data_IF_981462417043
#
_entry.id   IF_981462417043
#
_cell.length_a   1.000
_cell.length_b   1.000
_cell.length_c   1.000
_cell.angle_alpha   90.00
_cell.angle_beta   90.00
_cell.angle_gamma   90.00
#
_symmetry.space_group_name_H-M   'P 1'
#
loop_
_entity.id
_entity.type
_entity.pdbx_description
1 polymer ?
#
# COMPACT_ATOMS: atom_id res chain seq x y z
N UNK A 1 -27.79 29.54 -43.75
CA UNK A 1 -29.08 28.77 -44.47
C UNK A 1 -29.31 27.79 -43.54
N UNK A 2 -30.09 27.90 -42.62
CA UNK A 2 -30.53 26.77 -41.52
C UNK A 2 -32.30 27.24 -41.48
N UNK A 3 -32.86 26.49 -42.26
CA UNK A 3 -34.50 26.59 -41.74
C UNK A 3 -35.14 26.40 -40.37
N UNK A 4 -34.77 27.76 -40.00
CA UNK A 4 -36.07 27.86 -38.39
C UNK A 4 -37.43 27.54 -38.44
N UNK A 5 -37.15 26.24 -37.82
CA UNK A 5 -38.48 25.30 -38.22
C UNK A 5 -39.71 26.48 -37.61
N UNK A 6 -40.33 26.92 -38.07
CA UNK A 6 -41.77 27.14 -37.03
C UNK A 6 -42.47 26.67 -36.60
N UNK A 7 -42.90 26.31 -34.80
CA UNK A 7 -43.38 24.92 -34.37
C UNK A 7 -45.24 25.69 -33.72
N UNK A 8 -45.54 25.68 -33.75
CA UNK A 8 -47.03 26.08 -33.35
C UNK A 8 -47.21 25.27 -31.84
N UNK A 9 -46.88 26.60 -30.50
CA UNK A 9 -46.79 25.67 -29.25
C UNK A 9 -48.26 25.46 -28.64
N UNK A 10 -49.12 26.00 -28.86
CA UNK A 10 -50.64 26.41 -28.64
C UNK A 10 -51.09 26.90 -29.61
N UNK A 11 -52.52 26.11 -30.20
CA UNK A 11 -53.86 26.99 -30.46
C UNK A 11 -54.86 27.21 -30.02
N UNK A 12 -55.43 28.31 -29.40
CA UNK A 12 -56.49 28.05 -28.32
C UNK A 12 -57.75 29.41 -28.56
N UNK A 13 -58.99 29.46 -28.03
CA UNK A 13 -59.67 30.31 -28.00
C UNK A 13 -59.51 30.93 -26.50
N UNK A 14 -59.85 31.96 -26.33
CA UNK A 14 -59.71 32.73 -25.45
C UNK A 14 -60.88 33.42 -25.27
N UNK A 15 -61.76 32.82 -24.08
CA UNK A 15 -63.01 33.54 -23.19
C UNK A 15 -62.96 35.02 -23.27
N UNK A 16 -63.95 35.91 -23.63
CA UNK A 16 -64.80 36.93 -23.72
C UNK A 16 -63.97 37.78 -22.73
N UNK A 17 -62.91 38.28 -23.17
CA UNK A 17 -62.14 39.24 -22.13
C UNK A 17 -62.58 40.68 -22.09
N UNK A 18 -62.88 41.27 -20.97
CA UNK A 18 -63.78 42.45 -20.87
C UNK A 18 -62.99 43.32 -21.06
N UNK A 19 -63.25 44.64 -21.16
CA UNK A 19 -62.39 45.73 -21.33
C UNK A 19 -61.24 45.71 -20.00
N UNK A 20 -59.83 45.96 -20.33
CA UNK A 20 -59.07 45.86 -18.82
C UNK A 20 -58.86 44.78 -18.17
N UNK A 21 -59.10 43.73 -18.56
CA UNK A 21 -59.12 42.19 -18.13
C UNK A 21 -58.07 41.76 -18.54
N UNK A 22 -57.36 41.05 -18.16
CA UNK A 22 -55.83 40.67 -18.67
C UNK A 22 -55.88 38.85 -17.67
N UNK A 23 -55.38 38.04 -19.11
CA UNK A 23 -55.56 36.56 -18.93
C UNK A 23 -53.90 35.99 -18.90
N UNK A 24 -53.44 34.91 -18.43
CA UNK A 24 -52.20 34.72 -18.48
C UNK A 24 -52.17 33.36 -19.04
N UNK A 25 -51.45 32.47 -19.80
CA UNK A 25 -51.25 31.25 -20.49
C UNK A 25 -50.37 30.58 -20.19
N UNK A 26 -50.27 29.75 -19.57
CA UNK A 26 -48.48 29.11 -19.26
C UNK A 26 -48.48 28.07 -20.30
N UNK A 27 -47.12 27.84 -21.15
CA UNK A 27 -47.22 27.10 -22.53
C UNK A 27 -46.47 26.58 -21.89
N UNK A 28 -45.69 25.56 -22.04
CA UNK A 28 -44.32 24.21 -21.70
C UNK A 28 -43.97 24.15 -22.62
N UNK A 29 -42.86 24.22 -23.15
CA UNK A 29 -41.76 24.33 -24.15
C UNK A 29 -40.22 24.08 -23.43
N UNK A 30 -39.92 23.45 -25.06
CA UNK A 30 -38.15 22.74 -24.55
C UNK A 30 -37.96 22.63 -25.90
N UNK A 31 -36.20 22.88 -26.22
CA UNK A 31 -35.66 22.60 -27.17
C UNK A 31 -34.62 22.23 -26.76
N UNK A 32 -33.84 21.35 -27.41
CA UNK A 32 -32.44 20.70 -27.47
C UNK A 32 -31.94 21.90 -28.31
N UNK A 33 -31.95 22.93 -29.56
CA UNK A 33 -31.03 23.65 -29.74
C UNK A 33 -31.03 24.80 -28.85
N UNK A 34 -29.30 25.40 -29.49
CA UNK A 34 -28.61 26.39 -28.95
C UNK A 34 -29.26 27.66 -28.96
N UNK A 35 -29.37 28.90 -28.65
CA UNK A 35 -29.26 30.04 -29.78
C UNK A 35 -30.39 30.76 -29.51
N UNK A 36 -30.57 31.81 -29.89
CA UNK A 36 -31.71 32.94 -30.61
C UNK A 36 -32.72 32.39 -30.78
N UNK A 37 -33.97 32.36 -29.94
CA UNK A 37 -35.42 31.94 -30.33
C UNK A 37 -36.40 33.08 -30.21
N UNK A 38 -37.45 33.31 -31.04
CA UNK A 38 -38.33 33.97 -30.72
C UNK A 38 -39.75 33.23 -30.75
N UNK A 39 -40.26 33.72 -29.76
CA UNK A 39 -42.01 33.31 -29.80
C UNK A 39 -43.20 34.35 -30.25
N UNK A 40 -43.87 33.98 -30.87
CA UNK A 40 -45.34 34.73 -31.48
C UNK A 40 -46.33 34.70 -30.87
N UNK A 41 -46.90 35.35 -30.63
CA UNK A 41 -48.29 35.39 -30.36
C UNK A 41 -49.14 36.20 -31.28
N UNK A 42 -50.00 35.32 -32.01
CA UNK A 42 -50.72 36.16 -32.42
C UNK A 42 -52.64 36.08 -32.10
N UNK A 43 -53.03 37.04 -32.35
CA UNK A 43 -54.99 36.82 -31.73
C UNK A 43 -55.37 37.87 -32.90
N UNK A 44 -56.64 36.85 -33.02
CA UNK A 44 -57.52 37.40 -34.25
C UNK A 44 -58.68 37.49 -33.54
N UNK A 45 -59.70 38.35 -34.02
CA UNK A 45 -61.11 38.43 -33.80
C UNK A 45 -61.51 37.92 -35.26
N UNK A 46 -61.63 37.52 -36.30
CA UNK A 46 -61.96 37.63 -37.53
C UNK A 46 -61.85 39.08 -38.37
N UNK A 47 -61.28 39.93 -37.69
CA UNK A 47 -61.21 41.27 -38.44
C UNK A 47 -59.88 42.15 -38.02
N UNK A 48 -59.23 42.19 -37.12
CA UNK A 48 -57.96 42.57 -36.73
C UNK A 48 -57.41 41.41 -36.36
N UNK A 49 -55.74 41.33 -36.64
CA UNK A 49 -54.66 41.16 -36.31
C UNK A 49 -54.02 41.78 -35.32
N UNK A 50 -53.63 41.06 -34.45
CA UNK A 50 -52.57 41.37 -33.77
C UNK A 50 -51.84 40.58 -33.26
N UNK A 51 -49.68 40.61 -33.47
CA UNK A 51 -49.15 40.21 -33.59
C UNK A 51 -48.22 40.79 -32.41
N UNK A 52 -47.71 40.14 -31.72
CA UNK A 52 -46.21 40.32 -30.69
C UNK A 52 -45.04 39.15 -30.86
N UNK A 53 -44.42 39.52 -30.96
CA UNK A 53 -42.70 39.23 -30.72
C UNK A 53 -42.10 39.43 -29.60
N UNK A 54 -41.61 38.04 -29.17
CA UNK A 54 -40.51 38.56 -27.59
C UNK A 54 -39.44 37.59 -28.43
N UNK A 55 -37.98 37.96 -28.69
CA UNK A 55 -37.03 37.09 -28.66
C UNK A 55 -36.05 37.10 -27.51
N UNK A 56 -35.82 35.64 -27.00
CA UNK A 56 -35.32 35.81 -26.50
C UNK A 56 -33.64 34.28 -26.71
N UNK A 57 -32.95 34.41 -25.68
CA UNK A 57 -31.66 33.69 -25.94
C UNK A 57 -31.78 32.06 -25.41
N UNK A 58 -31.74 31.35 -25.69
CA UNK A 58 -31.98 29.88 -24.52
C UNK A 58 -30.67 29.39 -23.74
N UNK A 59 -31.16 29.01 -22.79
CA UNK A 59 -30.23 28.28 -21.82
C UNK A 59 -28.84 27.51 -21.83
N UNK A 60 -27.54 26.90 -21.30
CA UNK A 60 -26.98 26.50 -21.57
C UNK A 60 -27.32 24.96 -21.84
N UNK A 61 -26.73 24.12 -22.76
CA UNK A 61 -26.82 23.29 -22.70
C UNK A 61 -25.14 22.14 -23.11
N UNK A 62 -25.35 20.99 -22.36
CA UNK A 62 -24.83 20.06 -22.57
C UNK A 62 -24.38 19.54 -20.61
N UNK A 63 -23.18 18.85 -20.57
CA UNK A 63 -22.85 17.72 -19.78
C UNK A 63 -21.35 18.34 -18.84
N UNK A 64 -22.11 17.75 -17.24
CA UNK A 64 -20.83 18.43 -16.27
C UNK A 64 -20.94 17.12 -15.58
N UNK A 65 -19.90 16.36 -15.74
CA UNK A 65 -19.49 14.68 -14.89
C UNK A 65 -18.09 14.47 -14.39
N UNK A 66 -18.42 13.67 -13.02
CA UNK A 66 -17.25 13.23 -13.05
C UNK A 66 -17.18 11.50 -12.97
N UNK A 67 -16.32 10.86 -12.99
CA UNK A 67 -16.98 9.14 -12.98
C UNK A 67 -17.51 8.57 -11.77
N UNK A 68 -18.37 7.81 -11.63
CA UNK A 68 -19.30 7.43 -10.76
C UNK A 68 -18.31 6.96 -9.55
N UNK A 69 -17.34 6.85 -9.73
CA UNK A 69 -15.84 6.22 -8.50
C UNK A 69 -14.71 7.37 -8.84
N UNK A 70 -14.76 8.23 -7.88
CA UNK A 70 -12.95 9.11 -8.21
C UNK A 70 -12.13 9.02 -6.93
N UNK A 71 -10.87 8.42 -7.36
CA UNK A 71 -9.72 8.00 -6.51
C UNK A 71 -9.33 9.40 -6.30
N UNK A 72 -9.48 9.51 -4.81
CA UNK A 72 -8.58 10.46 -4.14
C UNK A 72 -7.62 10.60 -4.00
N UNK A 73 -6.93 9.33 -3.14
CA UNK A 73 -5.54 8.90 -3.19
C UNK A 73 -5.21 7.44 -3.60
N UNK A 74 -3.98 7.33 -3.99
CA UNK A 74 -3.15 5.91 -5.00
C UNK A 74 -2.43 5.68 -3.65
N UNK A 75 -2.63 4.53 -3.31
CA UNK A 75 -1.74 3.97 -2.08
C UNK A 75 -0.89 2.81 -3.00
N UNK A 76 0.59 3.16 -2.58
CA UNK A 76 1.62 1.91 -3.05
C UNK A 76 2.20 1.49 -1.72
N UNK A 77 2.31 0.10 -1.42
CA UNK A 77 2.69 -0.39 -0.35
C UNK A 77 3.87 -1.36 -1.01
N UNK A 78 4.93 -1.57 -0.35
CA UNK A 78 5.81 -3.06 0.23
C UNK A 78 5.76 -3.65 1.22
N UNK A 79 5.56 -4.54 1.38
CA UNK A 79 5.58 -5.45 2.80
C UNK A 79 6.66 -6.11 2.54
N UNK A 80 7.02 -6.31 3.76
CA UNK A 80 8.73 -7.17 4.41
C UNK A 80 8.31 -8.12 5.35
N UNK A 81 8.36 -8.93 5.29
CA UNK A 81 8.21 -10.11 6.90
C UNK A 81 9.74 -10.13 7.28
N UNK A 82 10.81 -9.62 8.48
CA UNK A 82 11.87 -10.06 8.69
C UNK A 82 11.51 -11.63 9.53
N UNK A 83 12.86 -11.74 9.63
CA UNK A 83 13.01 -12.67 10.61
C UNK A 83 13.18 -12.70 11.86
N UNK A 84 12.95 -12.96 12.83
CA UNK A 84 13.16 -12.73 14.23
C UNK A 84 14.70 -13.39 14.31
N UNK A 85 15.48 -12.76 15.45
CA UNK A 85 16.62 -13.85 15.47
C UNK A 85 16.55 -14.17 17.08
N UNK A 86 16.38 -15.19 17.22
CA UNK A 86 16.20 -16.19 18.48
C UNK A 86 17.65 -15.84 19.38
N UNK A 87 18.70 -15.49 19.20
CA UNK A 87 19.88 -15.67 19.60
C UNK A 87 20.61 -14.29 19.59
N UNK A 88 20.90 -14.13 21.21
CA UNK A 88 21.60 -12.68 21.39
C UNK A 88 22.96 -12.93 21.90
N UNK A 89 23.82 -12.45 20.98
CA UNK A 89 25.12 -12.72 21.12
C UNK A 89 26.10 -11.31 21.87
N UNK A 90 27.05 -11.98 22.68
CA UNK A 90 27.57 -11.10 23.68
C UNK A 90 29.36 -10.70 23.38
N UNK A 91 29.75 -9.80 23.76
CA UNK A 91 31.33 -9.51 23.96
C UNK A 91 31.75 -10.38 24.86
N UNK A 92 33.02 -10.85 24.66
CA UNK A 92 34.27 -11.42 25.30
C UNK A 92 33.90 -11.11 26.93
N UNK A 93 33.86 -12.57 27.64
CA UNK A 93 34.23 -12.02 29.17
C UNK A 93 32.73 -11.54 29.59
N UNK A 94 31.98 -10.52 28.84
CA UNK A 94 30.86 -9.74 29.07
C UNK A 94 29.55 -10.61 29.62
N UNK A 95 28.37 -10.24 30.06
CA UNK A 95 27.00 -10.82 30.00
C UNK A 95 26.09 -9.19 29.71
N UNK A 96 26.51 -8.49 29.55
CA UNK A 96 26.44 -7.16 29.25
C UNK A 96 25.53 -7.25 27.59
N UNK A 97 23.91 -7.31 27.96
CA UNK A 97 23.26 -7.07 26.38
C UNK A 97 23.15 -6.07 25.51
N UNK A 98 23.81 -5.83 24.56
CA UNK A 98 24.39 -4.92 23.71
C UNK A 98 22.84 -4.31 23.37
N UNK A 99 22.92 -2.93 22.79
CA UNK A 99 21.69 -2.31 22.23
C UNK A 99 20.81 -2.07 21.14
N UNK A 100 21.64 -3.23 20.26
CA UNK A 100 21.25 -3.66 19.30
C UNK A 100 19.93 -4.45 19.71
N UNK A 101 20.07 -5.26 20.81
CA UNK A 101 18.63 -6.06 20.66
C UNK A 101 17.76 -5.50 21.91
N UNK A 102 17.91 -3.99 22.78
CA UNK A 102 17.23 -3.51 23.62
C UNK A 102 16.21 -2.41 23.11
N UNK A 103 16.71 -1.56 21.78
CA UNK A 103 16.83 -0.39 21.74
C UNK A 103 16.25 -0.20 20.17
N UNK A 104 14.86 0.60 20.22
CA UNK A 104 14.71 0.74 18.68
C UNK A 104 15.03 1.55 17.85
N UNK A 105 15.75 1.04 16.72
CA UNK A 105 17.07 2.20 16.30
C UNK A 105 15.88 2.45 15.05
N UNK A 106 15.61 1.58 13.82
CA UNK A 106 15.24 1.72 12.84
C UNK A 106 13.82 0.13 12.72
N UNK A 107 13.72 -0.35 13.37
CA UNK A 107 13.43 -1.62 13.68
C UNK A 107 13.31 -2.22 15.31
N UNK A 108 12.04 -2.69 15.65
CA UNK A 108 11.54 -3.42 17.22
C UNK A 108 12.75 -4.45 17.13
N UNK A 109 13.43 -4.12 17.98
CA UNK A 109 15.03 -4.93 18.40
C UNK A 109 14.49 -6.29 18.91
N UNK A 110 14.65 -7.59 18.97
CA UNK A 110 14.54 -8.67 18.98
C UNK A 110 13.97 -8.85 20.84
N UNK A 111 14.69 -8.59 21.22
CA UNK A 111 14.01 -9.03 22.45
C UNK A 111 12.61 -8.04 23.00
N UNK A 112 12.30 -7.04 22.75
CA UNK A 112 11.29 -5.96 22.60
C UNK A 112 10.27 -6.98 21.58
N UNK A 113 10.34 -7.62 20.71
CA UNK A 113 9.96 -8.28 19.93
C UNK A 113 9.46 -9.51 20.92
N UNK A 114 10.29 -10.31 21.21
CA UNK A 114 9.36 -11.33 22.15
C UNK A 114 8.85 -10.90 23.41
N UNK A 115 9.51 -10.08 23.84
CA UNK A 115 8.77 -9.44 24.84
C UNK A 115 6.93 -8.75 25.07
N UNK A 116 6.91 -8.41 23.76
CA UNK A 116 5.63 -7.80 23.44
C UNK A 116 4.89 -9.32 23.15
N UNK A 117 5.72 -10.31 22.47
CA UNK A 117 4.52 -11.45 22.55
C UNK A 117 4.13 -12.65 23.79
N UNK A 118 5.09 -12.21 24.29
CA UNK A 118 4.71 -12.89 25.99
C UNK A 118 4.08 -12.18 26.71
N UNK A 119 3.86 -10.72 26.58
CA UNK A 119 3.31 -10.11 27.12
C UNK A 119 1.27 -10.21 27.00
N UNK A 120 1.30 -10.42 25.47
CA UNK A 120 -0.17 -10.33 24.64
C UNK A 120 -0.24 -12.15 24.91
N UNK A 121 0.70 -12.79 25.26
CA UNK A 121 0.16 -14.84 25.45
C UNK A 121 0.91 -15.24 26.79
N UNK A 122 0.35 -15.00 27.39
CA UNK A 122 0.59 -15.32 29.20
C UNK A 122 0.85 -16.28 29.78
N UNK A 123 0.43 -17.62 28.67
CA UNK A 123 0.57 -19.12 28.50
C UNK A 123 2.16 -19.19 28.06
N UNK A 124 2.35 -18.43 27.33
CA UNK A 124 3.68 -19.26 26.53
C UNK A 124 4.84 -19.09 27.72
N UNK A 125 5.94 -20.03 27.46
CA UNK A 125 6.47 -20.27 28.38
C UNK A 125 8.23 -20.17 27.40
N UNK A 126 8.97 -19.31 27.91
CA UNK A 126 10.34 -19.34 27.23
C UNK A 126 11.41 -20.03 27.94
N UNK A 127 12.25 -20.88 26.82
CA UNK A 127 13.13 -21.20 27.91
C UNK A 127 15.07 -20.16 27.62
N UNK A 128 15.54 -20.01 28.56
CA UNK A 128 16.89 -19.35 28.20
C UNK A 128 18.20 -20.18 28.39
N UNK A 129 18.89 -20.46 27.35
CA UNK A 129 20.53 -21.17 27.66
C UNK A 129 21.41 -20.50 27.48
N UNK A 130 22.37 -20.11 28.50
CA UNK A 130 23.42 -19.40 27.39
C UNK A 130 24.99 -19.86 27.25
N UNK A 131 25.69 -19.47 26.36
CA UNK A 131 26.54 -20.20 25.91
C UNK A 131 28.30 -19.89 26.34
N UNK A 132 29.25 -20.27 26.77
CA UNK A 132 30.19 -19.49 27.21
C UNK A 132 31.03 -20.14 25.67
N UNK A 133 32.06 -19.55 25.39
CA UNK A 133 33.22 -20.34 24.24
C UNK A 133 34.37 -20.22 24.50
N UNK A 134 35.43 -21.45 24.54
CA UNK A 134 36.22 -21.52 25.09
C UNK A 134 37.65 -20.99 24.02
N UNK A 135 37.20 -20.84 22.91
CA UNK A 135 38.08 -20.22 22.26
C UNK A 135 38.32 -18.84 22.77
N UNK A 136 37.38 -18.13 23.10
CA UNK A 136 37.75 -17.00 23.25
C UNK A 136 38.11 -16.65 25.45
N UNK A 137 39.10 -17.88 25.37
CA UNK A 137 39.26 -17.96 27.00
C UNK A 137 38.26 -17.94 27.77
N UNK A 138 36.76 -18.13 27.37
CA UNK A 138 35.59 -18.46 28.50
C UNK A 138 35.29 -19.91 28.98
N UNK A 139 35.63 -20.24 29.98
CA UNK A 139 36.15 -21.80 30.24
C UNK A 139 34.22 -21.99 31.78
N UNK A 140 34.12 -20.99 32.24
CA UNK A 140 33.28 -21.51 33.28
C UNK A 140 31.48 -20.92 32.98
N UNK A 141 30.97 -21.84 33.29
CA UNK A 141 29.38 -22.44 33.07
C UNK A 141 28.99 -20.97 33.76
N UNK A 142 29.48 -20.12 35.30
CA UNK A 142 28.92 -19.27 35.14
C UNK A 142 28.71 -18.13 34.63
N UNK A 143 29.50 -17.76 33.39
CA UNK A 143 29.31 -16.60 32.44
C UNK A 143 28.47 -16.88 31.85
N UNK A 144 28.36 -18.13 31.35
CA UNK A 144 27.08 -18.55 30.25
C UNK A 144 25.52 -18.42 31.41
N UNK A 145 25.73 -18.28 32.21
CA UNK A 145 24.21 -18.98 33.11
C UNK A 145 23.92 -16.89 33.25
N UNK A 146 24.99 -16.30 33.51
CA UNK A 146 25.07 -14.67 33.92
C UNK A 146 24.18 -13.42 32.63
N UNK A 147 25.22 -14.43 31.33
CA UNK A 147 24.23 -14.13 30.04
C UNK A 147 22.44 -14.45 30.19
N UNK A 148 22.54 -15.84 30.26
CA UNK A 148 21.19 -16.39 30.64
C UNK A 148 20.23 -15.05 31.89
N UNK A 149 20.52 -14.79 32.41
CA UNK A 149 20.10 -13.90 33.63
C UNK A 149 20.05 -12.34 33.07
N UNK A 150 21.17 -11.87 32.23
CA UNK A 150 21.11 -10.34 31.66
C UNK A 150 20.24 -10.08 30.84
N UNK A 151 19.68 -11.56 30.04
CA UNK A 151 18.75 -11.60 29.12
C UNK A 151 17.22 -11.74 29.66
N UNK A 152 17.04 -12.55 30.49
CA UNK A 152 15.73 -12.34 31.71
C UNK A 152 15.49 -11.42 32.34
N UNK A 153 16.03 -11.03 32.88
CA UNK A 153 16.12 -9.44 33.75
C UNK A 153 16.28 -7.95 32.39
N UNK A 154 16.62 -8.36 31.52
CA UNK A 154 15.98 -6.94 30.01
C UNK A 154 14.79 -7.60 30.13
N UNK A 155 14.03 -8.90 29.43
CA UNK A 155 12.62 -8.98 29.32
C UNK A 155 11.60 -9.00 30.50
N UNK A 156 12.21 -9.08 31.55
CA UNK A 156 11.41 -8.62 32.99
C UNK A 156 11.38 -7.12 32.69
N UNK A 157 12.27 -6.06 32.51
CA UNK A 157 12.41 -4.64 32.43
C UNK A 157 10.75 -4.25 31.01
N UNK A 158 10.47 -4.74 30.24
CA UNK A 158 10.06 -4.79 29.23
C UNK A 158 8.30 -5.42 29.82
N UNK A 159 8.72 -5.75 30.86
CA UNK A 159 7.13 -6.12 31.36
C UNK A 159 6.57 -7.56 31.36
N UNK A 160 7.62 -8.53 30.65
CA UNK A 160 7.41 -9.80 31.00
C UNK A 160 7.03 -10.74 32.68
N UNK A 161 6.47 -11.41 32.81
CA UNK A 161 6.07 -12.11 33.88
C UNK A 161 6.90 -13.09 33.93
N UNK A 162 7.37 -13.24 35.82
CA UNK A 162 8.75 -14.28 36.32
C UNK A 162 8.03 -15.98 35.96
N UNK A 163 6.51 -15.97 35.83
CA UNK A 163 6.40 -17.66 35.54
C UNK A 163 6.39 -17.79 34.15
N UNK A 164 6.95 -17.04 32.90
CA UNK A 164 6.98 -17.57 32.21
C UNK A 164 8.57 -17.32 31.22
N UNK A 165 9.64 -17.50 31.98
CA UNK A 165 10.78 -17.18 31.77
C UNK A 165 11.58 -18.85 32.53
N UNK A 166 11.95 -19.50 32.21
CA UNK A 166 12.53 -20.51 33.15
C UNK A 166 14.12 -20.45 32.37
N UNK A 167 14.93 -20.06 33.17
CA UNK A 167 16.53 -20.71 32.94
C UNK A 167 17.60 -21.52 32.74
N UNK A 168 17.51 -22.18 31.83
CA UNK A 168 18.24 -23.49 31.78
C UNK A 168 19.80 -23.17 31.84
N UNK A 169 20.42 -24.40 32.51
CA UNK A 169 21.86 -24.69 33.08
C UNK A 169 22.83 -23.80 31.62
N UNK A 170 23.55 -22.91 32.34
CA UNK A 170 24.27 -22.38 31.09
C UNK A 170 25.34 -24.19 30.53
N UNK A 171 26.02 -23.25 29.44
CA UNK A 171 26.99 -24.82 29.01
C UNK A 171 27.92 -23.62 28.04
N UNK A 172 29.37 -24.64 28.55
CA UNK A 172 30.59 -24.16 27.46
C UNK A 172 30.69 -25.06 26.69
N UNK A 173 31.08 -24.38 25.34
CA UNK A 173 30.92 -25.06 24.22
C UNK A 173 32.36 -26.11 24.29
N UNK A 174 32.24 -26.71 23.09
CA UNK A 174 33.14 -27.90 22.68
C UNK A 174 34.11 -26.85 21.64
N UNK A 175 35.40 -26.77 21.74
CA UNK A 175 36.56 -25.90 21.40
C UNK A 175 36.37 -26.20 20.16
N UNK A 176 36.51 -25.32 19.34
CA UNK A 176 36.47 -25.25 17.56
C UNK A 176 37.92 -25.07 17.33
N UNK A 177 37.81 -25.29 16.06
CA UNK A 177 39.30 -25.06 15.02
C UNK A 177 38.85 -23.80 14.31
N UNK A 178 39.74 -22.47 14.75
CA UNK A 178 39.60 -21.33 14.44
C UNK A 178 39.74 -21.15 12.98
N UNK A 179 38.98 -20.37 12.45
CA UNK A 179 39.07 -20.15 10.78
C UNK A 179 40.70 -19.52 10.59
N UNK A 180 41.11 -19.47 9.40
CA UNK A 180 42.81 -19.12 9.01
C UNK A 180 42.58 -17.15 9.06
N UNK A 181 41.64 -17.22 8.45
CA UNK A 181 41.20 -15.27 8.60
C UNK A 181 40.77 -14.76 9.92
N UNK A 182 41.56 -13.83 9.92
CA UNK A 182 41.34 -13.35 11.23
C UNK A 182 39.58 -12.65 11.41
N UNK A 183 39.20 -12.02 10.79
CA UNK A 183 37.88 -11.79 10.33
C UNK A 183 36.83 -12.57 10.90
N UNK A 184 36.93 -13.60 10.10
CA UNK A 184 36.12 -14.75 9.86
C UNK A 184 35.93 -15.93 11.87
N UNK A 185 37.47 -15.65 12.00
CA UNK A 185 37.82 -15.99 13.62
C UNK A 185 37.23 -15.47 14.46
N UNK A 186 36.93 -14.09 14.29
CA UNK A 186 36.21 -12.83 14.88
C UNK A 186 35.02 -13.12 15.10
N UNK A 187 34.37 -13.23 13.98
CA UNK A 187 32.72 -13.46 13.86
C UNK A 187 32.17 -14.77 14.22
N UNK A 188 33.34 -15.94 13.77
CA UNK A 188 32.63 -16.90 14.68
C UNK A 188 32.44 -17.03 15.89
N UNK A 189 33.63 -16.78 16.65
CA UNK A 189 33.55 -16.73 18.74
C UNK A 189 32.67 -15.42 18.63
N UNK A 190 31.96 -14.41 18.21
CA UNK A 190 31.28 -13.82 18.60
C UNK A 190 29.93 -14.50 18.74
N UNK A 191 29.74 -15.17 17.21
CA UNK A 191 28.59 -15.80 17.83
C UNK A 191 28.31 -17.26 18.19
N UNK A 192 29.32 -17.78 18.40
CA UNK A 192 29.48 -19.06 19.92
C UNK A 192 28.98 -18.33 20.71
N UNK A 193 29.49 -16.66 21.48
CA UNK A 193 28.92 -16.39 22.59
C UNK A 193 27.26 -15.89 22.67
N UNK A 194 26.66 -16.67 23.10
CA UNK A 194 24.74 -16.36 22.88
C UNK A 194 24.56 -16.62 23.97
N UNK A 195 22.75 -16.27 23.95
CA UNK A 195 21.29 -16.39 24.57
C UNK A 195 21.18 -17.45 23.78
N UNK A 196 20.80 -18.52 23.65
CA UNK A 196 19.50 -18.71 22.41
C UNK A 196 17.92 -18.71 23.46
N UNK A 197 17.11 -18.56 23.17
CA UNK A 197 15.90 -18.46 23.57
C UNK A 197 14.64 -19.57 22.39
N UNK A 198 13.83 -19.96 23.54
CA UNK A 198 13.73 -21.17 23.27
C UNK A 198 12.26 -21.52 23.80
N UNK A 199 11.18 -22.17 22.53
CA UNK A 199 10.17 -22.72 23.63
C UNK A 199 9.51 -23.73 22.67
N UNK A 200 8.43 -24.32 23.36
CA UNK A 200 8.19 -25.77 23.19
C UNK A 200 7.41 -25.27 21.54
N UNK A 201 7.16 -26.52 20.66
CA UNK A 201 6.68 -26.87 19.29
C UNK A 201 5.20 -25.47 18.98
N UNK A 202 4.67 -25.38 19.92
CA UNK A 202 3.24 -25.19 19.73
C UNK A 202 3.75 -23.47 20.12
N UNK A 203 4.39 -23.08 21.06
CA UNK A 203 4.85 -21.19 21.55
C UNK A 203 5.80 -20.94 20.41
N UNK A 204 6.77 -22.01 18.91
CA UNK A 204 7.61 -21.53 18.62
C UNK A 204 6.68 -20.35 17.22
N UNK A 205 5.29 -20.60 16.86
CA UNK A 205 4.81 -19.82 15.77
C UNK A 205 5.18 -18.44 16.68
N UNK A 206 4.32 -18.22 17.90
CA UNK A 206 4.04 -16.92 18.70
C UNK A 206 4.94 -16.24 18.85
N UNK A 207 6.37 -17.14 19.59
CA UNK A 207 7.41 -16.73 19.51
C UNK A 207 8.08 -15.80 18.97
N UNK A 208 8.40 -16.77 18.02
CA UNK A 208 9.64 -16.82 16.75
C UNK A 208 8.90 -16.44 14.94
N UNK A 209 7.73 -16.16 15.64
CA UNK A 209 6.84 -15.33 14.06
C UNK A 209 7.82 -13.85 13.40
N UNK A 210 7.14 -13.96 11.75
CA UNK A 210 8.21 -13.18 11.76
C UNK A 210 7.80 -11.72 11.80
N UNK A 211 8.19 -10.48 11.88
CA UNK A 211 7.78 -9.42 12.21
C UNK A 211 7.42 -8.65 10.47
N UNK A 212 6.82 -8.51 10.47
CA UNK A 212 6.07 -7.32 9.09
C UNK A 212 6.47 -6.18 9.49
N UNK A 213 6.71 -5.66 8.29
CA UNK A 213 7.23 -4.17 7.92
C UNK A 213 6.89 -3.36 6.68
N UNK A 214 5.78 -2.43 6.80
CA UNK A 214 5.12 -2.20 5.34
C UNK A 214 5.80 -0.51 5.24
N UNK A 215 5.89 -0.20 4.05
CA UNK A 215 6.17 1.10 3.71
C UNK A 215 5.07 1.44 2.84
N UNK A 216 4.32 2.80 3.01
CA UNK A 216 3.26 3.01 2.43
C UNK A 216 3.37 4.15 1.91
N UNK A 217 3.71 4.13 0.50
CA UNK A 217 3.37 5.87 -0.11
C UNK A 217 2.51 6.05 -0.21
N UNK A 218 1.22 7.31 -0.44
CA UNK A 218 0.19 8.15 -0.51
C UNK A 218 0.57 9.29 -1.02
N UNK A 219 -0.37 8.84 -2.50
CA UNK A 219 -0.63 10.08 -3.22
C UNK A 219 -1.68 10.52 -3.66
N UNK A 220 -1.98 11.87 -3.33
CA UNK A 220 -3.69 12.78 -3.54
C UNK A 220 -3.49 12.81 -5.20
N UNK A 221 -4.55 12.39 -5.44
CA UNK A 221 -4.84 12.74 -7.10
C UNK A 221 -6.33 13.79 -6.81
N UNK A 222 -6.55 14.53 -7.65
CA UNK A 222 -7.11 15.25 -7.93
C UNK A 222 -8.85 14.61 -8.67
N UNK A 223 -9.92 14.79 -7.63
CA UNK A 223 -11.01 14.67 -8.83
C UNK A 223 -11.42 15.25 -10.43
N UNK A 224 -11.04 14.53 -10.88
CA UNK A 224 -11.67 15.23 -12.50
C UNK A 224 -12.85 14.92 -12.93
N UNK A 225 -13.38 16.74 -13.09
CA UNK A 225 -14.47 16.50 -13.74
C UNK A 225 -14.46 17.11 -15.45
N UNK A 226 -15.12 16.63 -16.39
CA UNK A 226 -15.72 16.71 -17.54
C UNK A 226 -16.79 17.98 -17.98
N UNK A 227 -15.91 18.53 -18.02
CA UNK A 227 -17.53 19.63 -19.14
C UNK A 227 -17.52 19.50 -20.28
N UNK A 228 -18.65 19.55 -21.03
CA UNK A 228 -18.99 20.12 -22.36
C UNK A 228 -20.47 19.99 -22.64
N UNK A 229 -20.19 22.39 -22.13
CA UNK A 229 -21.71 22.83 -22.25
C UNK A 229 -21.09 24.39 -23.41
N UNK A 230 -22.52 23.70 -24.33
CA UNK A 230 -22.27 24.86 -25.34
C UNK A 230 -23.83 26.22 -24.76
N UNK A 231 -23.47 27.26 -25.04
CA UNK A 231 -24.39 28.54 -24.70
C UNK A 231 -24.59 29.52 -25.68
N UNK A 232 -25.63 29.96 -25.67
CA UNK A 232 -25.90 30.81 -26.79
C UNK A 232 -25.23 32.41 -26.65
N UNK A 233 -24.99 32.68 -25.48
CA UNK A 233 -24.01 33.75 -24.92
C UNK A 233 -23.08 33.37 -24.30
N UNK A 234 -22.12 34.60 -24.48
CA UNK A 234 -20.77 34.19 -23.38
C UNK A 234 -21.20 33.89 -21.65
N UNK A 235 -20.05 32.93 -21.21
CA UNK A 235 -20.52 32.52 -20.14
C UNK A 235 -19.61 33.60 -19.19
N UNK A 236 -19.43 34.06 -18.23
CA UNK A 236 -19.13 35.19 -17.71
C UNK A 236 -17.91 34.51 -16.43
N UNK A 237 -18.87 33.59 -15.55
CA UNK A 237 -18.21 33.24 -14.84
C UNK A 237 -19.26 31.77 -14.05
N UNK A 238 -18.25 30.62 -13.49
CA UNK A 238 -18.51 28.93 -13.17
C UNK A 238 -17.94 29.20 -11.94
N UNK A 239 -18.88 28.45 -10.79
CA UNK A 239 -18.69 28.16 -9.89
C UNK A 239 -18.94 26.76 -9.07
N UNK A 240 -18.26 25.81 -9.17
CA UNK A 240 -18.56 24.46 -8.59
C UNK A 240 -18.51 24.33 -7.20
N UNK A 241 -19.33 23.78 -6.81
CA UNK A 241 -19.74 23.77 -5.34
C UNK A 241 -19.50 21.99 -4.91
N UNK A 242 -19.44 21.79 -4.32
CA UNK A 242 -18.90 20.36 -3.72
C UNK A 242 -18.90 20.32 -2.07
N UNK A 243 -19.67 19.41 -1.86
CA UNK A 243 -19.57 18.65 -0.28
C UNK A 243 -19.52 17.07 -0.32
N UNK A 244 -18.82 17.31 0.66
CA UNK A 244 -18.21 15.52 1.04
C UNK A 244 -17.79 15.49 2.33
N UNK A 245 -18.43 14.86 3.43
CA UNK A 245 -17.88 14.83 4.72
C UNK A 245 -18.23 15.65 6.17
N UNK A 246 -19.22 16.32 5.28
CA UNK A 246 -19.65 17.59 6.10
C UNK A 246 -19.26 18.88 5.77
N UNK A 247 -18.17 18.89 4.48
CA UNK A 247 -17.38 20.31 4.55
C UNK A 247 -18.02 20.31 3.45
N UNK A 248 -18.60 21.62 2.65
CA UNK A 248 -18.74 22.43 2.07
C UNK A 248 -17.56 23.44 1.17
N UNK A 249 -17.51 23.04 -0.03
CA UNK A 249 -16.23 23.79 -0.50
C UNK A 249 -16.55 24.43 -1.93
N UNK A 250 -15.93 25.35 -2.48
CA UNK A 250 -16.14 26.17 -3.77
C UNK A 250 -15.24 26.71 -4.00
N UNK A 251 -15.08 26.15 -5.55
CA UNK A 251 -14.35 26.58 -6.76
C UNK A 251 -14.75 27.64 -7.71
N UNK A 252 -14.16 28.48 -7.69
CA UNK A 252 -14.31 29.32 -8.86
C UNK A 252 -13.41 29.27 -10.23
N UNK A 253 -14.00 29.30 -11.62
CA UNK A 253 -13.75 28.63 -12.21
C UNK A 253 -13.40 29.95 -13.78
N UNK A 254 -12.34 30.23 -13.94
CA UNK A 254 -12.30 30.82 -14.69
C UNK A 254 -12.45 30.26 -16.06
N UNK A 255 -14.22 30.92 -16.75
CA UNK A 255 -14.95 30.49 -18.19
C UNK A 255 -13.88 31.60 -19.75
N UNK A 256 -12.75 30.42 -20.29
CA UNK A 256 -11.85 31.40 -21.22
C UNK A 256 -12.91 31.36 -22.56
N UNK A 257 -14.63 31.14 -22.53
CA UNK A 257 -14.71 30.88 -24.02
C UNK A 257 -15.62 31.60 -23.66
N UNK A 258 -15.95 32.09 -25.41
CA UNK A 258 -17.48 33.43 -26.04
C UNK A 258 -18.64 32.73 -25.99
N UNK A 259 -18.47 31.35 -26.29
CA UNK A 259 -19.95 30.59 -26.66
C UNK A 259 -20.18 29.01 -26.12
N UNK A 260 -19.36 28.75 -25.60
CA UNK A 260 -18.86 27.28 -24.36
C UNK A 260 -18.16 27.26 -23.53
N UNK A 261 -18.10 25.94 -22.55
CA UNK A 261 -17.40 25.37 -21.91
C UNK A 261 -16.72 24.29 -21.50
N UNK A 262 -15.88 24.30 -22.35
CA UNK A 262 -15.63 22.70 -22.68
C UNK A 262 -14.06 22.26 -21.99
N UNK A 263 -14.07 21.93 -20.80
CA UNK A 263 -12.40 21.95 -20.18
C UNK A 263 -12.49 20.92 -19.04
N UNK A 264 -11.54 20.21 -18.66
CA UNK A 264 -11.43 19.37 -17.58
C UNK A 264 -10.89 20.34 -16.26
N UNK A 265 -11.81 20.24 -15.26
CA UNK A 265 -12.03 20.66 -14.07
C UNK A 265 -11.17 19.72 -13.19
N UNK A 266 -10.12 20.36 -12.04
CA UNK A 266 -9.03 19.84 -11.29
C UNK A 266 -9.93 20.00 -9.83
N UNK A 267 -10.44 19.54 -9.31
CA UNK A 267 -10.87 19.68 -7.59
C UNK A 267 -9.84 18.65 -6.71
N UNK A 268 -9.21 19.14 -6.18
CA UNK A 268 -8.85 18.47 -4.81
C UNK A 268 -9.26 18.90 -3.66
N UNK A 269 -9.73 17.78 -2.41
CA UNK A 269 -10.36 18.41 -1.34
C UNK A 269 -9.40 18.44 -0.21
N UNK A 270 -9.12 19.98 0.14
CA UNK A 270 -8.52 20.68 1.07
C UNK A 270 -6.75 20.27 0.77
N UNK A 271 -6.06 21.91 1.30
CA UNK A 271 -4.70 21.87 1.17
C UNK A 271 -3.99 20.67 1.55
N UNK A 272 -3.27 20.30 0.40
CA UNK A 272 -1.92 19.44 0.80
C UNK A 272 -2.14 18.52 1.96
N UNK A 273 -2.97 18.65 2.44
CA UNK A 273 -3.05 17.00 3.61
C UNK A 273 -3.99 16.09 3.81
N UNK A 274 -2.98 15.10 3.82
CA UNK A 274 -2.93 13.97 3.63
C UNK A 274 -3.92 12.99 4.45
N UNK A 275 -3.96 12.87 5.66
CA UNK A 275 -4.85 13.09 6.96
C UNK A 275 -6.22 13.29 6.98
N UNK A 276 -6.34 14.78 6.49
CA UNK A 276 -7.95 14.92 5.65
C UNK A 276 -8.47 14.63 5.01
N UNK A 277 -7.94 14.15 3.60
CA UNK A 277 -8.44 13.87 2.55
C UNK A 277 -8.49 12.19 3.04
N UNK A 278 -7.95 11.69 3.48
CA UNK A 278 -7.88 9.85 3.72
C UNK A 278 -9.19 9.76 4.61
N UNK A 279 -9.47 10.86 5.05
CA UNK A 279 -11.20 10.95 6.15
C UNK A 279 -12.44 11.05 5.30
N UNK A 280 -12.04 11.38 3.81
CA UNK A 280 -13.18 11.55 2.95
C UNK A 280 -13.06 10.27 2.18
N UNK A 281 -12.50 9.33 2.13
CA UNK A 281 -12.34 8.24 1.46
C UNK A 281 -13.66 7.24 2.02
N UNK A 282 -14.63 6.48 1.11
CA UNK A 282 -15.88 6.23 1.80
C UNK A 282 -16.88 6.77 1.79
N UNK A 283 -16.82 8.02 1.47
CA UNK A 283 -18.05 9.33 1.58
C UNK A 283 -18.22 9.40 -0.11
N UNK A 284 -19.63 9.84 -0.37
CA UNK A 284 -20.15 10.69 -1.44
C UNK A 284 -19.65 11.51 -1.37
N UNK A 285 -19.63 12.98 -2.52
CA UNK A 285 -18.89 13.90 -2.81
C UNK A 285 -20.72 14.12 -3.77
N UNK A 286 -20.84 15.30 -3.19
CA UNK A 286 -22.03 16.02 -3.85
C UNK A 286 -21.57 17.21 -4.51
N UNK A 287 -21.99 17.31 -5.75
CA UNK A 287 -21.75 18.19 -6.88
C UNK A 287 -22.50 19.17 -7.80
N UNK A 288 -22.47 20.18 -7.90
CA UNK A 288 -23.08 21.21 -8.43
C UNK A 288 -22.40 22.32 -8.94
N UNK A 289 -22.57 22.16 -10.68
CA UNK A 289 -21.82 23.49 -11.48
C UNK A 289 -22.87 24.79 -11.60
N UNK A 290 -22.31 25.83 -11.18
CA UNK A 290 -23.03 27.05 -11.54
C UNK A 290 -22.50 27.81 -12.68
N UNK A 291 -23.10 28.85 -13.29
CA UNK A 291 -22.49 29.24 -14.25
C UNK A 291 -23.21 31.02 -14.08
N UNK A 292 -22.89 31.95 -14.64
CA UNK A 292 -23.35 33.20 -15.22
C UNK A 292 -23.22 33.05 -16.45
N UNK A 293 -24.16 34.16 -17.28
CA UNK A 293 -23.90 34.42 -18.37
C UNK A 293 -23.76 36.16 -18.90
N UNK A 294 -23.47 36.58 -19.90
CA UNK A 294 -23.23 37.77 -20.23
C UNK A 294 -24.29 38.80 -20.14
N UNK A 295 -25.17 38.02 -19.93
CA UNK A 295 -27.06 38.77 -19.74
C UNK A 295 -27.23 38.89 -18.18
N UNK A 296 -26.04 38.64 -17.67
CA UNK A 296 -27.06 38.13 -16.00
C UNK A 296 -27.85 37.45 -15.49
N UNK A 297 -27.71 36.28 -16.50
CA UNK A 297 -28.37 34.99 -15.74
C UNK A 297 -27.75 34.11 -14.92
N UNK A 298 -28.09 33.53 -14.45
CA UNK A 298 -27.21 32.21 -13.91
C UNK A 298 -28.31 30.59 -14.17
N UNK A 299 -27.46 29.98 -14.53
CA UNK A 299 -27.60 28.74 -14.36
C UNK A 299 -26.43 27.86 -13.38
N UNK A 300 -27.51 26.40 -13.43
CA UNK A 300 -26.92 25.23 -12.22
C UNK A 300 -27.38 24.50 -13.17
N UNK A 301 -25.92 22.87 -13.15
CA UNK A 301 -26.46 21.60 -13.32
C UNK A 301 -27.45 20.88 -12.39
N UNK A 302 -28.18 20.20 -12.36
CA UNK A 302 -28.99 19.12 -11.32
C UNK A 302 -27.32 18.50 -10.62
N UNK A 303 -27.97 18.23 -9.10
CA UNK A 303 -27.27 17.65 -8.11
C UNK A 303 -27.03 16.26 -8.61
N UNK A 304 -25.82 15.89 -8.28
CA UNK A 304 -25.05 14.79 -8.52
C UNK A 304 -23.95 14.66 -7.63
N UNK A 305 -23.77 13.18 -8.03
CA UNK A 305 -22.69 12.64 -6.75
C UNK A 305 -22.05 11.93 -6.96
N UNK A 306 -20.70 11.59 -6.78
CA UNK A 306 -19.72 10.46 -7.00
C UNK A 306 -19.09 9.85 -5.37
N UNK A 307 -18.73 8.52 -5.83
CA UNK A 307 -18.17 7.83 -4.61
C UNK A 307 -16.61 8.31 -4.35
N UNK A 308 -16.26 8.77 -3.23
CA UNK A 308 -15.05 8.84 -2.70
C UNK A 308 -14.24 7.53 -2.56
N UNK A 309 -12.88 6.91 -3.19
CA UNK A 309 -11.96 6.26 -2.84
C UNK A 309 -10.76 6.32 -3.18
N UNK A 310 -9.69 5.31 -2.14
CA UNK A 310 -8.83 5.20 -2.25
C UNK A 310 -8.87 3.83 -2.81
N UNK A 311 -7.05 4.10 -4.02
CA UNK A 311 -6.80 3.03 -4.97
C UNK A 311 -5.51 2.19 -4.39
N UNK A 312 -5.54 1.35 -4.08
CA UNK A 312 -4.65 0.73 -2.71
C UNK A 312 -3.69 -0.60 -3.61
N UNK A 313 -2.35 -0.49 -4.48
CA UNK A 313 -1.62 -1.22 -5.14
C UNK A 313 -0.31 -2.10 -4.50
N UNK A 314 -0.07 -2.87 -4.29
CA UNK A 314 0.48 -3.73 -3.34
C UNK A 314 1.95 -3.91 -4.19
N UNK A 315 3.49 -3.07 -4.54
CA UNK A 315 4.21 -3.28 -5.48
C UNK A 315 5.09 -4.31 -5.53
N UNK A 316 5.52 -4.87 -4.31
CA UNK A 316 6.38 -6.07 -3.90
C UNK A 316 5.99 -6.09 -2.69
N UNK A 317 6.16 -7.46 -2.76
CA UNK A 317 6.01 -8.04 -1.10
C UNK A 317 7.54 -9.01 -1.04
N UNK A 318 7.77 -9.23 0.17
CA UNK A 318 9.17 -10.08 0.61
C UNK A 318 8.99 -10.83 1.84
N UNK A 319 9.38 -11.85 1.80
CA UNK A 319 9.12 -12.73 2.92
C UNK A 319 10.88 -13.45 3.41
N UNK A 320 11.00 -13.62 4.25
CA UNK A 320 12.61 -13.74 4.69
C UNK A 320 12.27 -14.59 5.97
N UNK A 321 12.67 -15.75 5.67
CA UNK A 321 13.15 -16.87 6.61
C UNK A 321 14.60 -17.31 7.14
N UNK A 322 14.39 -16.86 8.51
CA UNK A 322 16.06 -17.58 8.87
C UNK A 322 16.31 -18.85 8.72
N UNK A 323 17.73 -18.85 8.58
CA UNK A 323 18.44 -20.08 8.16
C UNK A 323 19.62 -20.59 8.90
N UNK A 324 19.78 -21.88 9.45
CA UNK A 324 20.64 -22.17 10.61
C UNK A 324 21.97 -22.06 9.48
N UNK A 325 23.45 -22.08 10.35
CA UNK A 325 24.55 -21.74 9.56
C UNK A 325 24.69 -22.44 9.04
N UNK A 326 25.60 -22.61 7.86
CA UNK A 326 25.49 -23.25 6.73
C UNK A 326 24.71 -25.10 7.04
N UNK A 327 23.19 -24.56 6.77
CA UNK A 327 22.53 -25.35 6.71
C UNK A 327 21.28 -24.85 5.17
N UNK A 328 20.11 -25.52 4.71
CA UNK A 328 19.59 -25.33 3.85
C UNK A 328 18.42 -25.18 4.51
N UNK A 329 17.59 -25.93 5.28
CA UNK A 329 16.13 -25.98 5.73
C UNK A 329 16.42 -24.60 6.50
N UNK A 330 15.24 -23.77 6.99
CA UNK A 330 14.80 -22.54 7.41
C UNK A 330 14.46 -23.13 8.79
N UNK A 331 14.77 -22.22 9.96
CA UNK A 331 14.95 -22.77 11.46
C UNK A 331 14.02 -23.46 11.90
N UNK A 332 12.52 -23.08 11.23
CA UNK A 332 11.53 -23.06 12.20
C UNK A 332 10.64 -24.23 11.17
N UNK A 333 9.85 -25.52 11.32
CA UNK A 333 9.09 -26.01 10.29
C UNK A 333 8.11 -24.65 9.80
N UNK A 334 7.25 -24.49 10.77
CA UNK A 334 5.93 -23.80 10.93
C UNK A 334 5.63 -22.90 9.77
N UNK A 335 7.01 -22.36 9.32
CA UNK A 335 7.27 -21.25 8.11
C UNK A 335 6.46 -21.95 7.09
N UNK A 336 6.39 -22.80 6.57
CA UNK A 336 5.50 -23.85 5.56
C UNK A 336 4.54 -23.87 5.77
N UNK A 337 3.62 -23.66 6.79
CA UNK A 337 1.98 -23.82 7.19
C UNK A 337 1.59 -22.08 7.13
N UNK A 338 2.59 -21.11 7.60
CA UNK A 338 1.96 -19.72 7.41
C UNK A 338 2.38 -19.66 5.68
N UNK A 339 3.36 -20.18 4.92
CA UNK A 339 3.50 -19.96 3.60
C UNK A 339 2.41 -20.03 2.84
N UNK A 340 1.63 -21.35 2.98
CA UNK A 340 0.91 -21.26 1.93
C UNK A 340 -1.17 -20.72 1.54
N UNK A 341 -1.20 -19.83 2.92
CA UNK A 341 -2.83 -19.26 2.54
C UNK A 341 -1.95 -17.80 2.09
N UNK A 342 -0.70 -17.44 1.85
CA UNK A 342 -0.26 -15.61 1.10
C UNK A 342 0.20 -16.30 -0.36
N UNK A 343 0.22 -17.62 -0.32
CA UNK A 343 0.44 -17.84 -2.01
C UNK A 343 -1.02 -18.05 -2.50
N UNK A 344 -2.34 -18.84 -2.45
CA UNK A 344 -3.42 -18.59 -2.20
C UNK A 344 -3.90 -17.03 -2.87
N UNK A 345 -3.76 -16.50 -1.63
CA UNK A 345 -4.34 -14.70 -1.87
C UNK A 345 -2.97 -13.87 -3.04
N UNK A 346 -1.54 -14.22 -3.29
CA UNK A 346 -0.94 -13.73 -4.21
C UNK A 346 -1.13 -14.39 -5.51
N UNK A 347 -1.54 -15.21 -5.75
CA UNK A 347 -1.84 -16.13 -6.98
C UNK A 347 -2.92 -15.73 -7.69
N UNK A 348 -4.06 -15.32 -6.85
CA UNK A 348 -5.59 -14.26 -7.27
C UNK A 348 -4.85 -13.66 -8.27
N UNK A 349 -3.72 -12.94 -8.26
CA UNK A 349 -3.41 -11.62 -9.24
C UNK A 349 -2.35 -12.62 -10.45
N UNK A 350 -3.42 -12.50 -11.96
CA UNK A 350 -2.36 -13.29 -13.12
C UNK A 350 -0.88 -12.40 -13.15
N UNK A 351 -0.10 -11.47 -12.94
CA UNK A 351 0.49 -10.61 -12.96
C UNK A 351 1.62 -10.52 -12.21
N UNK A 352 0.82 -11.16 -10.82
CA UNK A 352 2.34 -11.56 -10.07
C UNK A 352 3.20 -12.78 -10.14
N UNK A 353 4.32 -12.72 -10.42
CA UNK A 353 5.58 -13.66 -10.26
C UNK A 353 6.21 -13.90 -9.10
N UNK A 354 6.65 -14.69 -8.67
CA UNK A 354 7.35 -15.13 -7.34
C UNK A 354 8.66 -16.04 -7.62
N UNK A 355 10.23 -16.01 -6.44
CA UNK A 355 11.03 -16.30 -6.63
C UNK A 355 11.67 -16.38 -5.65
N UNK A 356 13.02 -17.64 -5.63
CA UNK A 356 13.51 -17.60 -4.21
C UNK A 356 14.48 -17.15 -4.34
N UNK A 357 14.81 -16.15 -3.33
CA UNK A 357 16.35 -15.75 -3.47
C UNK A 357 17.16 -16.50 -1.90
N UNK A 358 18.50 -17.08 -2.01
CA UNK A 358 19.03 -17.53 -1.01
C UNK A 358 20.32 -16.20 -0.69
N UNK A 359 20.13 -16.32 0.66
CA UNK A 359 21.69 -15.24 1.15
C UNK A 359 22.58 -15.67 1.52
N UNK A 360 23.73 -15.16 1.78
CA UNK A 360 25.13 -15.71 3.36
C UNK A 360 25.38 -14.44 3.92
N UNK A 361 25.71 -14.98 5.04
CA UNK A 361 27.07 -13.98 5.52
C UNK A 361 28.36 -13.85 5.38
N UNK A 362 28.93 -12.38 5.63
CA UNK A 362 29.89 -12.70 5.01
C UNK A 362 31.20 -13.59 5.80
N UNK A 363 30.90 -14.38 6.97
CA UNK A 363 31.75 -15.74 7.20
C UNK A 363 32.13 -16.06 5.94
N UNK A 364 33.25 -16.90 5.72
CA UNK A 364 33.98 -17.54 4.61
C UNK A 364 34.18 -16.63 3.13
N UNK A 365 34.31 -17.57 2.32
CA UNK A 365 35.35 -16.59 0.89
C UNK A 365 33.32 -16.71 0.25
N UNK A 366 33.39 -15.25 -0.43
CA UNK A 366 32.55 -14.86 -1.43
C UNK A 366 32.46 -15.93 -2.23
N UNK A 367 33.19 -16.58 -2.93
CA UNK A 367 32.40 -17.82 -3.86
C UNK A 367 31.74 -19.38 -3.11
N UNK A 368 32.49 -19.42 -1.87
CA UNK A 368 31.44 -20.78 -0.96
C UNK A 368 30.42 -20.04 -1.01
N UNK A 369 30.33 -18.84 -0.58
CA UNK A 369 28.72 -18.49 0.39
C UNK A 369 27.70 -18.09 -0.94
N UNK A 370 28.36 -17.60 -2.10
CA UNK A 370 27.51 -18.02 -3.25
C UNK A 370 27.03 -18.56 -3.68
N UNK A 371 28.13 -20.04 -3.86
CA UNK A 371 27.20 -21.63 -3.98
C UNK A 371 26.56 -21.99 -2.75
N UNK A 372 26.53 -21.85 -1.69
CA UNK A 372 25.75 -22.19 -0.52
C UNK A 372 24.47 -21.38 -0.57
N UNK A 373 24.24 -20.31 -0.99
CA UNK A 373 23.15 -19.44 -1.16
C UNK A 373 22.25 -19.92 -2.58
N UNK A 374 23.22 -20.06 -3.98
CA UNK A 374 22.36 -21.04 -4.64
C UNK A 374 21.91 -22.06 -3.58
N UNK A 375 22.53 -23.16 -3.73
CA UNK A 375 22.41 -24.40 -3.15
C UNK A 375 20.97 -24.31 -2.27
N UNK A 376 21.06 -23.33 -1.27
CA UNK A 376 19.46 -23.09 -0.31
C UNK A 376 18.37 -22.96 -1.10
N UNK A 377 18.72 -21.41 -2.10
CA UNK A 377 17.71 -21.17 -2.94
C UNK A 377 17.25 -22.60 -3.59
N UNK A 378 17.68 -23.55 -4.39
CA UNK A 378 17.37 -24.75 -5.07
C UNK A 378 17.05 -25.53 -4.19
N UNK A 379 17.57 -25.87 -3.52
CA UNK A 379 16.80 -27.52 -2.34
C UNK A 379 15.72 -26.54 -2.17
N UNK A 380 15.30 -25.39 -1.57
CA UNK A 380 14.20 -24.78 -1.15
C UNK A 380 12.95 -25.19 -2.28
N UNK A 381 13.21 -24.45 -3.22
CA UNK A 381 12.62 -24.65 -4.39
C UNK A 381 11.93 -26.00 -4.94
N UNK A 382 12.69 -27.26 -4.63
CA UNK A 382 12.79 -28.45 -4.75
C UNK A 382 11.41 -28.95 -3.78
N UNK A 383 11.76 -28.57 -2.63
CA UNK A 383 11.09 -28.83 -1.29
C UNK A 383 9.65 -28.18 -1.82
N UNK A 384 9.64 -27.12 -1.37
CA UNK A 384 8.40 -26.15 -2.08
C UNK A 384 7.14 -26.81 -3.30
N UNK A 385 8.19 -27.61 -4.53
CA UNK A 385 6.92 -27.96 -5.49
C UNK A 385 6.68 -29.08 -5.33
N UNK A 386 7.58 -29.78 -4.43
CA UNK A 386 7.11 -31.27 -3.80
C UNK A 386 6.15 -31.12 -2.66
N UNK A 387 6.07 -30.27 -2.13
CA UNK A 387 4.69 -29.94 -1.10
C UNK A 387 3.75 -29.52 -1.65
N UNK A 388 3.48 -28.62 -2.93
CA UNK A 388 2.57 -27.98 -3.52
C UNK A 388 2.04 -28.82 -4.37
N UNK A 389 2.53 -29.77 -5.15
CA UNK A 389 2.28 -31.08 -5.46
C UNK A 389 1.52 -32.07 -4.64
N UNK A 390 1.94 -31.88 -3.83
CA UNK A 390 1.30 -32.93 -3.02
C UNK A 390 -0.16 -32.36 -1.96
N UNK A 391 0.11 -31.24 -1.56
CA UNK A 391 -1.28 -30.78 -1.10
C UNK A 391 -2.25 -29.83 -1.80
N UNK A 392 -1.64 -28.77 -2.97
CA UNK A 392 -2.24 -28.10 -3.96
C UNK A 392 -2.16 -28.64 -5.24
N UNK A 393 -2.31 -29.96 -5.96
CA UNK A 393 -2.47 -30.40 -7.06
C UNK A 393 -3.25 -29.11 -8.22
N UNK A 394 -4.20 -29.12 -7.71
CA UNK A 394 -4.79 -28.03 -8.63
C UNK A 394 -4.34 -26.54 -8.68
N UNK A 395 -3.48 -26.00 -7.96
CA UNK A 395 -2.46 -24.76 -7.93
C UNK A 395 -1.04 -25.05 -8.75
N UNK A 396 -0.95 -26.29 -8.61
CA UNK A 396 0.52 -26.47 -8.87
C UNK A 396 1.03 -26.13 -10.26
N UNK A 397 0.29 -26.47 -11.04
CA UNK A 397 0.66 -25.92 -12.87
C UNK A 397 0.41 -24.18 -12.79
N UNK A 398 -0.45 -23.70 -11.99
CA UNK A 398 -0.11 -22.14 -12.38
C UNK A 398 0.94 -21.51 -11.45
N UNK A 399 1.28 -22.01 -10.45
CA UNK A 399 2.63 -22.00 -9.74
C UNK A 399 3.71 -22.03 -9.98
N UNK A 400 3.53 -23.31 -11.03
CA UNK A 400 4.83 -23.40 -11.73
C UNK A 400 5.64 -22.20 -13.05
N UNK A 401 3.95 -21.87 -13.66
CA UNK A 401 4.45 -21.10 -15.19
C UNK A 401 4.71 -20.16 -14.29
N UNK A 402 4.56 -19.28 -12.91
CA UNK A 402 4.81 -18.04 -11.97
C UNK A 402 6.06 -17.85 -11.04
N UNK A 403 6.94 -19.07 -10.69
CA UNK A 403 7.76 -19.31 -10.42
C UNK A 403 8.71 -19.00 -11.34
N UNK A 404 10.07 -18.29 -11.05
CA UNK A 404 11.17 -17.88 -11.79
C UNK A 404 12.56 -18.69 -10.92
N UNK A 405 13.36 -18.98 -11.45
CA UNK A 405 14.35 -20.02 -11.10
C UNK A 405 15.16 -19.61 -9.85
N UNK A 406 15.17 -20.08 -8.87
CA UNK A 406 16.04 -20.25 -7.91
C UNK A 406 17.23 -19.23 -7.76
N UNK A 407 17.84 -18.39 -7.29
CA UNK A 407 18.78 -17.30 -7.15
C UNK A 407 19.58 -17.39 -5.89
N UNK A 408 21.17 -17.68 -6.67
CA UNK A 408 21.70 -17.23 -4.83
C UNK A 408 22.40 -16.14 -5.12
N UNK A 409 22.31 -15.28 -3.78
CA UNK A 409 22.65 -13.49 -3.92
C UNK A 409 24.10 -13.65 -3.31
N UNK A 410 24.60 -14.66 -2.29
CA UNK A 410 25.90 -14.57 -1.54
C UNK A 410 25.59 -13.41 -0.57
N UNK A 411 26.59 -13.09 -0.36
CA UNK A 411 26.86 -11.72 0.75
C UNK A 411 26.29 -10.40 -0.11
N UNK A 412 26.53 -10.34 -1.50
CA UNK A 412 25.89 -8.74 -2.22
C UNK A 412 25.24 -8.13 -2.12
N UNK A 413 23.83 -8.81 -1.45
CA UNK A 413 22.61 -8.11 -0.68
C UNK A 413 22.15 -8.53 1.14
N UNK A 414 23.11 -7.85 1.63
CA UNK A 414 22.62 -7.69 3.14
C UNK A 414 21.31 -7.70 2.84
N UNK A 415 20.52 -7.76 4.64
CA UNK A 415 19.00 -7.58 4.47
C UNK A 415 19.13 -6.21 4.65
N UNK A 416 17.79 -5.38 4.26
CA UNK A 416 17.63 -4.08 3.87
C UNK A 416 15.82 -3.90 3.59
N UNK A 417 15.78 -2.87 4.20
CA UNK A 417 14.64 -2.46 3.40
C UNK A 417 14.90 -1.47 2.04
N UNK A 418 14.27 -1.62 0.81
CA UNK A 418 14.40 -0.70 0.12
C UNK A 418 12.47 -0.09 -0.13
N UNK A 419 13.01 1.35 0.44
CA UNK A 419 11.61 2.67 0.87
C UNK A 419 11.37 2.64 -0.84
N UNK A 420 10.10 2.74 -1.15
CA UNK A 420 9.35 3.54 -2.13
C UNK A 420 10.17 4.81 -2.32
N UNK A 421 10.42 5.59 -1.89
CA UNK A 421 11.55 6.56 -1.85
C UNK A 421 13.01 6.67 -2.32
N UNK A 422 13.15 5.07 -2.87
CA UNK A 422 13.95 4.79 -3.79
C UNK A 422 15.52 4.54 -2.34
N UNK A 423 15.13 5.18 -1.06
CA UNK A 423 16.00 4.77 0.05
C UNK A 423 16.30 3.78 0.01
N UNK A 424 17.91 3.01 0.80
CA UNK A 424 17.86 1.89 1.14
C UNK A 424 18.35 2.10 2.72
N UNK A 425 18.10 1.26 3.97
CA UNK A 425 18.05 0.87 4.81
C UNK A 425 18.91 -0.31 5.21
N UNK A 426 20.10 -0.74 5.46
CA UNK A 426 20.69 -1.93 5.78
C UNK A 426 20.49 -2.34 7.26
N UNK A 427 20.11 -3.65 6.87
CA UNK A 427 19.45 -4.11 8.83
C UNK A 427 20.56 -5.59 8.94
N UNK A 428 21.06 -5.92 8.20
CA UNK A 428 21.89 -7.05 8.41
C UNK A 428 23.06 -6.77 7.67
N UNK A 429 23.74 -5.59 8.68
CA UNK A 429 24.93 -5.26 8.68
C UNK A 429 25.97 -6.38 9.18
N UNK A 430 27.20 -7.02 7.77
CA UNK A 430 27.52 -8.11 8.58
C UNK A 430 28.92 -7.81 9.96
N UNK A 431 28.73 -6.59 10.12
CA UNK A 431 30.56 -6.45 11.21
C UNK A 431 29.22 -6.34 12.27
N UNK A 432 28.22 -6.67 12.40
CA UNK A 432 27.19 -7.14 13.78
C UNK A 432 27.31 -8.52 13.80
N UNK A 433 27.03 -9.37 14.80
CA UNK A 433 26.40 -10.35 15.03
C UNK A 433 24.59 -11.12 14.59
N UNK A 434 23.96 -9.60 15.02
CA UNK A 434 22.78 -9.53 14.46
C UNK A 434 22.44 -9.85 12.67
N UNK A 435 23.15 -8.62 12.30
CA UNK A 435 23.32 -8.56 10.97
C UNK A 435 23.63 -9.69 10.08
N UNK A 436 24.65 -10.48 10.61
CA UNK A 436 25.18 -11.64 9.83
C UNK A 436 24.67 -12.77 10.24
N UNK A 437 23.96 -12.70 11.24
CA UNK A 437 22.36 -13.65 11.36
C UNK A 437 21.26 -13.70 10.58
N UNK A 438 20.95 -12.00 10.31
CA UNK A 438 19.87 -11.70 9.46
C UNK A 438 20.22 -12.50 8.22
N UNK A 439 21.57 -11.66 7.54
CA UNK A 439 21.42 -12.20 6.01
C UNK A 439 21.52 -14.34 6.07
N UNK A 440 22.04 -14.64 6.77
CA UNK A 440 21.70 -16.43 6.57
C UNK A 440 20.04 -16.45 6.61
N UNK A 441 19.34 -15.93 5.31
CA UNK A 441 17.78 -16.36 4.93
C UNK A 441 17.74 -16.77 3.85
N UNK A 442 16.69 -17.55 3.49
CA UNK A 442 15.91 -17.71 2.04
C UNK A 442 15.18 -16.43 2.49
N UNK A 443 15.19 -15.84 0.89
CA UNK A 443 14.16 -14.64 0.52
C UNK A 443 12.91 -15.39 -0.25
N UNK A 444 11.28 -15.45 -0.27
CA UNK A 444 10.41 -15.31 -1.00
C UNK A 444 9.86 -13.89 -1.58
N UNK A 445 9.88 -13.85 -2.76
CA UNK A 445 9.97 -12.56 -3.59
C UNK A 445 8.64 -12.69 -4.30
N UNK A 446 7.49 -11.61 -4.00
CA UNK A 446 6.42 -11.61 -5.18
C UNK A 446 6.66 -9.97 -5.40
N UNK A 447 6.57 -10.14 -6.69
CA UNK A 447 6.68 -9.29 -7.77
C UNK A 447 6.04 -9.41 -8.83
N UNK A 448 6.14 -7.60 -9.54
CA UNK A 448 5.24 -7.41 -10.48
C UNK A 448 6.25 -7.56 -12.05
N UNK A 449 6.58 -8.29 -13.18
CA UNK A 449 7.25 -8.37 -13.62
C UNK A 449 6.96 -7.11 -14.17
N UNK A 450 8.12 -5.46 -14.61
CA UNK A 450 7.88 -5.05 -15.45
C UNK A 450 7.35 -4.67 -16.52
N UNK A 451 6.12 -4.07 -16.46
CA UNK A 451 5.34 -4.03 -17.68
C UNK A 451 5.88 -3.85 -18.88
N UNK A 452 7.23 -4.47 -19.70
CA UNK A 452 7.38 -3.84 -21.39
C UNK A 452 6.28 -2.89 -21.24
N UNK A 453 6.85 -1.57 -21.07
CA UNK A 453 5.97 -0.86 -21.87
C UNK A 453 5.79 -0.37 -23.39
N UNK A 454 5.00 -0.89 -23.56
CA UNK A 454 3.87 -0.48 -24.29
C UNK A 454 4.04 0.62 -24.81
N UNK A 455 4.90 1.65 -25.14
CA UNK A 455 5.06 2.91 -25.88
C UNK A 455 3.64 2.79 -26.73
N UNK A 456 2.25 3.55 -25.86
CA UNK A 456 1.09 3.78 -27.17
C UNK A 456 1.87 5.39 -27.09
N UNK A 457 2.72 5.01 -28.12
CA UNK A 457 3.30 6.34 -29.13
C UNK A 457 2.65 5.91 -30.77
N UNK A 458 1.91 6.66 -31.24
CA UNK A 458 1.77 6.54 -32.86
C UNK A 458 0.61 5.33 -33.24
N UNK A 459 -1.05 5.97 -33.51
CA UNK A 459 -1.52 5.92 -34.53
C UNK A 459 -2.19 6.98 -34.07
N UNK A 460 -1.64 7.71 -35.17
CA UNK A 460 -2.53 9.24 -35.61
C UNK A 460 -3.62 8.54 -36.91
#
# INVERSE_FOLDING_TARGET
SAHAGRKLLADTTLAMLISGAADTLAIPWHTSQTGLHMIAGELSDGIRHTRREAEFYTIPKGTFATSDTAILISESQITYEMPLVPEICFDPNSSTVKAAYLHKDLFEPPLVTVAQRLRTHRQLKIYLKGFADPNSGEHQVALADARAAAVRDSLFAFGVNADQIVILPGEVLPPRRTPANADDARWVMEERRYVKISTDKAGEVIAFQLVPYDDIELQLRPVVFVSSIASAVPLQSGLLQTTAGGRHQQLELEILSRQGFTQEILWQPGETNIDEVEKLAGENLAYTLLMNDSLGRTFYTPPAEAYLSVESSVRAQRVAWPLRFNATAPLYDFYWDELIPYLDQMLNDPDVRMRFSGHACAIGSQEINMRLSQQRAQAFQQTFLARIKEHYPQSYNKIIERLDGAVGRGEARPMGIAYLSGSMVILGDNESPLGRKLNRRLEIEFYYPAKRSKTLTDKR
#
